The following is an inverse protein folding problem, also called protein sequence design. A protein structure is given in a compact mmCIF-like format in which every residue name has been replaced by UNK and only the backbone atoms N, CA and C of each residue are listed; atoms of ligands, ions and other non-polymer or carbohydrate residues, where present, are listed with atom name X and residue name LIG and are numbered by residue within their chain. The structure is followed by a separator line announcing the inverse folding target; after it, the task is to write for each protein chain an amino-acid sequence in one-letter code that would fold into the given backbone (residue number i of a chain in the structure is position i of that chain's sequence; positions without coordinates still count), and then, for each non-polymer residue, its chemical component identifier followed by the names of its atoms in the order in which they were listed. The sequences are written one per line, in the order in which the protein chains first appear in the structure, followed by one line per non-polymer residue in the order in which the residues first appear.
data_IF_182491058666
#
_entry.id   IF_182491058666
#
_cell.length_a   1.000
_cell.length_b   1.000
_cell.length_c   1.000
_cell.angle_alpha   90.00
_cell.angle_beta   90.00
_cell.angle_gamma   90.00
#
_symmetry.space_group_name_H-M   'P 1'
#
loop_
_entity.id
_entity.type
_entity.pdbx_description
1 polymer ?
#
# COMPACT_ATOMS: atom_id res chain seq x y z
N UNK A 1 3.48 -14.29 0.09
CA UNK A 1 4.37 -13.66 0.88
C UNK A 1 4.66 -12.61 1.24
N UNK A 2 5.09 -11.77 2.36
CA UNK A 2 5.43 -10.89 2.49
C UNK A 2 7.09 -10.57 2.61
N UNK A 3 7.80 -9.82 2.34
CA UNK A 3 9.04 -9.40 2.02
C UNK A 3 9.40 -8.12 2.75
N UNK A 4 9.97 -7.64 3.87
CA UNK A 4 10.67 -6.47 4.61
C UNK A 4 11.60 -5.77 4.39
N UNK A 5 12.08 -4.97 3.55
CA UNK A 5 13.41 -4.64 3.72
C UNK A 5 13.97 -3.10 4.15
N UNK A 6 14.57 -3.02 4.37
CA UNK A 6 15.59 -1.85 4.86
C UNK A 6 16.63 -0.69 4.49
N UNK A 7 16.69 0.36 3.82
CA UNK A 7 17.49 0.92 3.26
C UNK A 7 17.98 2.19 4.48
N UNK A 8 18.97 2.20 4.69
CA UNK A 8 19.46 3.01 5.83
C UNK A 8 18.91 3.91 6.95
N UNK A 9 17.79 3.10 7.39
CA UNK A 9 17.02 3.18 8.71
C UNK A 9 17.64 2.47 10.16
N UNK A 10 17.78 3.18 11.25
CA UNK A 10 17.79 3.27 12.34
C UNK A 10 17.31 1.89 12.88
N UNK A 11 17.83 0.92 13.32
CA UNK A 11 17.33 -0.97 13.69
C UNK A 11 16.08 -0.97 14.66
N UNK A 12 15.92 0.36 15.55
CA UNK A 12 14.55 0.01 16.30
C UNK A 12 13.60 0.68 15.49
N UNK A 13 13.34 1.44 14.10
CA UNK A 13 12.77 1.85 13.42
C UNK A 13 12.49 0.78 12.43
N UNK A 14 13.27 0.47 11.80
CA UNK A 14 13.45 -1.15 11.25
C UNK A 14 12.39 -2.37 11.87
N UNK A 15 13.03 -2.67 12.81
CA UNK A 15 12.14 -3.70 13.80
C UNK A 15 10.60 -3.29 14.04
N UNK A 16 10.47 -2.16 13.93
CA UNK A 16 8.89 -1.75 14.63
C UNK A 16 8.57 -1.41 12.98
N UNK A 17 8.63 -1.02 12.15
CA UNK A 17 8.11 -1.52 10.72
C UNK A 17 8.13 -2.40 10.41
N UNK A 18 8.88 -3.54 10.43
CA UNK A 18 8.59 -4.86 10.36
C UNK A 18 7.61 -5.47 10.95
N UNK A 19 7.42 -5.51 12.25
CA UNK A 19 6.65 -6.02 13.13
C UNK A 19 5.12 -5.23 12.77
N UNK A 20 5.30 -3.88 12.47
CA UNK A 20 3.59 -3.45 11.99
C UNK A 20 3.48 -3.84 11.13
N UNK A 21 4.21 -4.08 9.62
CA UNK A 21 3.86 -4.57 8.46
C UNK A 21 3.66 -6.05 8.89
N UNK A 22 3.77 -6.61 9.73
CA UNK A 22 3.13 -8.26 9.45
C UNK A 22 2.07 -8.08 10.36
N UNK A 23 1.81 -7.81 11.50
CA UNK A 23 0.51 -6.98 12.00
C UNK A 23 -0.10 -6.51 10.73
N UNK A 24 -0.52 -5.41 10.05
CA UNK A 24 -1.07 -4.49 9.21
C UNK A 24 -1.31 -6.06 8.33
N UNK A 25 -0.35 -6.77 7.64
CA UNK A 25 -0.67 -8.03 6.61
C UNK A 25 -1.15 -9.14 7.29
N UNK A 26 -1.52 -8.81 8.19
CA UNK A 26 -2.63 -10.09 9.08
C UNK A 26 -4.28 -9.40 9.10
N UNK A 27 -3.64 -8.27 9.45
CA UNK A 27 -5.03 -7.68 10.44
C UNK A 27 -6.03 -7.44 8.75
N UNK A 28 -5.51 -7.08 7.40
CA UNK A 28 -6.05 -6.11 6.30
C UNK A 28 -6.10 -7.48 5.75
N UNK A 29 -5.19 -8.33 4.89
CA UNK A 29 -5.04 -9.53 4.20
C UNK A 29 -5.55 -10.63 4.74
N UNK A 30 -6.79 -11.25 3.78
CA UNK A 30 -8.04 -12.34 4.74
C UNK A 30 -6.95 -13.46 4.57
N UNK A 31 -6.74 -14.90 5.63
CA UNK A 31 -6.02 -15.94 5.59
C UNK A 31 -6.02 -16.19 3.93
N UNK A 32 -7.24 -16.41 3.23
CA UNK A 32 -7.33 -17.24 2.39
C UNK A 32 -6.78 -16.56 1.02
N UNK A 33 -6.36 -15.34 1.09
CA UNK A 33 -5.98 -14.45 -0.09
C UNK A 33 -4.27 -14.70 0.30
N UNK A 34 -3.64 -14.82 1.47
CA UNK A 34 -2.09 -14.49 1.62
C UNK A 34 -1.39 -15.72 0.91
N UNK A 35 -1.55 -16.40 0.50
CA UNK A 35 -0.57 -17.53 -0.45
C UNK A 35 -0.88 -16.88 -1.99
N UNK A 36 -2.12 -16.31 -2.19
CA UNK A 36 -1.84 -15.53 -3.62
C UNK A 36 -1.52 -14.01 -4.02
N UNK A 37 -1.47 -13.78 -2.31
CA UNK A 37 -0.47 -12.08 -2.54
C UNK A 37 0.98 -12.44 -2.51
N UNK A 38 1.26 -11.68 -3.18
CA UNK A 38 3.33 -11.44 -3.01
C UNK A 38 3.67 -9.77 -2.59
N UNK A 39 3.78 -9.89 -1.79
CA UNK A 39 4.35 -7.90 -1.18
C UNK A 39 5.78 -7.96 -0.84
N UNK A 40 6.64 -6.76 -1.76
CA UNK A 40 7.62 -6.50 -1.19
C UNK A 40 7.54 -5.08 -0.66
N UNK A 41 7.93 -4.68 0.56
CA UNK A 41 7.70 -2.83 1.20
C UNK A 41 8.92 -3.17 1.81
N UNK A 42 9.69 -1.54 0.70
CA UNK A 42 11.08 -1.08 1.49
C UNK A 42 10.68 0.22 2.38
N UNK A 43 11.30 0.21 3.36
CA UNK A 43 11.46 1.31 3.89
C UNK A 43 12.98 1.72 4.07
N UNK A 44 12.86 3.36 3.42
CA UNK A 44 14.31 4.07 3.26
C UNK A 44 13.97 5.38 3.79
N UNK A 45 15.59 5.78 4.27
CA UNK A 45 15.60 6.98 4.76
C UNK A 45 15.65 8.24 4.02
N UNK A 46 14.93 9.24 4.20
CA UNK A 46 14.56 10.55 3.63
C UNK A 46 15.57 11.24 2.78
N UNK A 47 17.13 10.98 3.52
CA UNK A 47 17.90 11.79 3.03
C UNK A 47 18.61 10.68 1.73
N UNK A 48 18.33 9.63 1.31
CA UNK A 48 18.54 9.04 -0.19
C UNK A 48 17.31 9.67 -1.29
N UNK A 49 17.92 10.31 -1.53
CA UNK A 49 17.20 10.55 -2.85
C UNK A 49 16.78 9.60 -3.73
N UNK A 50 15.62 9.34 -3.89
CA UNK A 50 14.91 8.08 -5.12
C UNK A 50 15.67 8.75 -6.21
N UNK A 51 16.62 7.79 -6.87
CA UNK A 51 16.69 8.01 -8.10
C UNK A 51 15.35 8.43 -8.70
N UNK A 52 15.52 8.91 -9.94
CA UNK A 52 14.31 9.57 -10.16
C UNK A 52 13.38 8.22 -10.97
N UNK A 53 13.84 7.36 -10.76
CA UNK A 53 13.06 6.27 -11.10
C UNK A 53 12.43 5.28 -10.06
N UNK A 54 12.66 5.32 -8.65
CA UNK A 54 12.26 5.50 -7.13
C UNK A 54 11.14 6.37 -6.91
N UNK A 55 10.31 5.49 -7.81
CA UNK A 55 8.76 6.59 -6.88
C UNK A 55 8.23 5.43 -5.85
N UNK A 56 7.76 6.37 -5.09
CA UNK A 56 7.44 6.92 -3.54
C UNK A 56 5.81 5.92 -3.47
N UNK A 57 5.61 5.00 -2.43
CA UNK A 57 4.25 4.49 -2.47
C UNK A 57 4.09 3.36 -3.42
N UNK A 58 2.76 3.15 -3.57
CA UNK A 58 2.05 1.99 -3.91
C UNK A 58 2.03 2.67 -5.59
N UNK A 59 2.74 2.04 -6.75
CA UNK A 59 2.25 2.63 -8.13
C UNK A 59 1.46 2.34 -8.50
N UNK A 60 0.96 2.92 -9.92
CA UNK A 60 -0.48 2.78 -10.37
C UNK A 60 -0.46 1.66 -11.34
N UNK A 61 0.86 1.38 -11.61
CA UNK A 61 1.15 0.05 -12.62
C UNK A 61 1.03 -1.10 -11.73
N UNK A 62 1.28 -1.40 -10.59
CA UNK A 62 1.27 -2.27 -9.43
C UNK A 62 -0.56 -2.81 -9.24
N UNK A 63 -1.10 -1.77 -9.41
CA UNK A 63 -2.63 -1.31 -9.09
C UNK A 63 -3.34 -2.15 -10.47
N UNK A 64 -2.47 -2.01 -11.78
CA UNK A 64 -3.61 -2.42 -12.89
C UNK A 64 -3.94 -3.81 -12.73
N UNK A 65 -5.20 -4.28 -12.92
CA UNK A 65 -6.16 -4.96 -12.71
C UNK A 65 -5.58 -5.87 -14.06
N UNK A 66 -5.25 -7.04 -13.62
CA UNK A 66 -4.79 -8.12 -14.49
C UNK A 66 -5.98 -8.43 -15.47
N UNK A 67 -5.55 -9.77 -16.50
CA UNK A 67 -7.16 -10.56 -17.09
C UNK A 67 -6.51 -11.87 -17.02
N UNK A 68 -6.76 -12.65 -16.54
CA UNK A 68 -7.36 -13.77 -16.16
C UNK A 68 -8.74 -14.65 -16.98
N UNK A 69 -8.26 -15.32 -18.16
CA UNK A 69 -9.60 -16.01 -18.79
C UNK A 69 -10.85 -15.04 -19.23
N UNK A 70 -10.11 -14.00 -19.64
CA UNK A 70 -10.88 -12.49 -20.03
C UNK A 70 -11.02 -11.67 -19.15
N UNK A 71 -11.32 -11.96 -17.73
CA UNK A 71 -11.77 -11.53 -16.78
C UNK A 71 -10.93 -10.81 -16.11
N UNK A 72 -11.37 -9.33 -15.93
CA UNK A 72 -10.37 -8.50 -14.81
C UNK A 72 -10.37 -9.30 -13.47
N UNK A 73 -8.81 -8.97 -12.70
CA UNK A 73 -9.35 -9.90 -11.52
C UNK A 73 -7.83 -8.80 -10.99
N UNK A 74 -8.12 -8.66 -9.46
CA UNK A 74 -6.99 -7.94 -9.07
C UNK A 74 -5.46 -8.73 -9.49
N UNK A 75 -4.29 -7.27 -9.05
CA UNK A 75 -3.18 -7.93 -8.99
C UNK A 75 -2.71 -8.36 -8.04
N UNK A 76 -1.36 -9.16 -7.97
CA UNK A 76 -1.23 -10.28 -6.57
C UNK A 76 -0.05 -9.98 -6.45
N UNK A 77 1.30 -8.99 -7.13
CA UNK A 77 2.25 -9.05 -7.14
C UNK A 77 2.37 -7.09 -6.65
N UNK A 78 2.89 -6.61 -5.60
CA UNK A 78 2.96 -5.30 -5.01
C UNK A 78 4.89 -5.22 -4.47
N UNK A 79 5.07 -3.87 -5.35
CA UNK A 79 6.60 -3.43 -4.60
C UNK A 79 6.11 -1.88 -4.30
N UNK A 80 6.36 -1.47 -3.19
CA UNK A 80 6.32 -0.30 -2.60
C UNK A 80 7.78 0.00 -1.85
N UNK A 81 7.67 1.19 -1.81
CA UNK A 81 8.55 2.22 -1.24
C UNK A 81 8.13 3.08 -0.71
N UNK A 82 8.31 2.69 0.58
CA UNK A 82 7.91 4.22 1.74
C UNK A 82 9.48 4.98 2.29
N UNK A 83 9.23 6.31 2.32
CA UNK A 83 9.98 7.00 2.90
C UNK A 83 9.61 7.26 4.12
N UNK A 84 10.94 7.27 5.14
CA UNK A 84 10.71 7.20 6.44
C UNK A 84 10.32 8.91 6.69
N UNK A 85 9.54 9.25 7.29
CA UNK A 85 9.06 10.67 8.00
C UNK A 85 10.12 10.92 9.15
N UNK A 86 10.39 12.17 9.68
CA UNK A 86 11.15 12.51 10.64
C UNK A 86 10.75 12.68 12.06
N UNK A 87 9.08 11.65 12.10
CA UNK A 87 8.42 11.12 13.62
C UNK A 87 8.26 10.12 13.43
N UNK A 88 8.08 8.94 14.15
CA UNK A 88 8.31 7.12 14.00
C UNK A 88 6.82 7.15 13.76
N UNK A 89 5.83 7.91 15.01
CA UNK A 89 4.57 7.97 14.41
C UNK A 89 3.61 8.16 13.13
N UNK A 90 4.07 9.49 12.29
CA UNK A 90 4.05 9.80 10.95
C UNK A 90 4.68 8.48 10.08
N UNK A 91 5.74 7.55 10.06
CA UNK A 91 6.39 6.54 9.42
C UNK A 91 5.39 5.41 9.16
N UNK A 92 4.71 5.16 10.65
CA UNK A 92 3.76 4.37 11.05
C UNK A 92 2.39 4.51 10.23
N UNK A 93 2.13 5.79 10.10
CA UNK A 93 1.08 5.95 9.68
C UNK A 93 0.95 6.47 8.15
N UNK A 94 1.94 6.57 7.44
CA UNK A 94 2.62 6.23 6.18
C UNK A 94 2.69 4.77 5.91
N UNK A 95 3.13 4.09 6.45
CA UNK A 95 2.96 2.82 6.25
C UNK A 95 1.81 1.81 6.09
N UNK A 96 1.02 2.04 7.60
CA UNK A 96 -0.61 1.38 7.79
C UNK A 96 -1.56 2.44 5.92
N UNK A 97 -1.10 3.48 5.72
CA UNK A 97 -1.54 4.08 4.79
C UNK A 97 -1.73 3.22 3.33
N UNK A 98 -0.09 2.38 3.84
CA UNK A 98 0.20 2.03 2.18
C UNK A 98 -0.53 0.89 2.27
N UNK A 99 -0.10 -0.15 3.55
CA UNK A 99 -1.09 -0.89 3.72
C UNK A 99 -2.41 -1.45 2.90
N UNK A 100 -2.96 -0.59 3.41
CA UNK A 100 -4.76 -0.29 3.48
C UNK A 100 -4.97 -0.15 1.44
N UNK A 101 -4.19 -0.13 0.80
CA UNK A 101 -4.06 0.59 -0.49
C UNK A 101 -3.76 -0.59 -1.14
N UNK A 102 -3.02 -1.02 -0.76
CA UNK A 102 -2.48 -2.85 -0.73
C UNK A 102 -3.74 -3.81 -0.67
N UNK A 103 -4.42 -3.33 0.66
CA UNK A 103 -5.33 -4.54 0.29
C UNK A 103 -7.01 -4.15 0.05
N UNK A 104 -6.86 -2.90 -0.21
CA UNK A 104 -8.19 -2.35 -1.11
C UNK A 104 -8.19 -3.06 -2.77
N UNK A 105 -6.66 -3.05 -3.36
CA UNK A 105 -6.55 -3.60 -4.67
C UNK A 105 -6.35 -5.12 -4.58
N UNK A 106 -6.11 -5.62 -3.65
CA UNK A 106 -5.42 -7.18 -3.55
C UNK A 106 -6.88 -7.71 -3.29
N UNK A 107 -7.77 -6.88 -2.80
CA UNK A 107 -9.50 -7.62 -2.68
C UNK A 107 -10.18 -7.33 -3.81
N UNK A 108 -9.56 -6.11 -4.70
CA UNK A 108 -10.43 -5.65 -6.20
C UNK A 108 -11.61 -5.32 -5.48
N UNK A 109 -12.00 -3.89 -4.52
CA UNK A 109 -12.29 -3.07 -3.70
C UNK A 109 -11.79 -1.95 -4.55
N UNK A 110 -10.73 -1.90 -4.45
CA UNK A 110 -10.00 -0.79 -5.87
C UNK A 110 -9.80 -1.42 -6.70
N UNK A 111 -9.87 -1.78 -7.68
CA UNK A 111 -9.21 -1.93 -9.36
C UNK A 111 -8.94 -0.73 -10.30
N UNK A 112 -8.09 -0.69 -10.90
CA UNK A 112 -7.67 0.61 -11.79
C UNK A 112 -7.56 -0.80 -13.48
N UNK A 113 -8.40 0.00 -14.39
CA UNK A 113 -8.29 -0.50 -15.63
C UNK A 113 -7.19 0.52 -16.49
N UNK A 114 -6.74 -0.03 -17.57
CA UNK A 114 -5.95 0.97 -18.24
C UNK A 114 -4.99 -0.15 -19.25
N UNK A 115 -4.16 0.75 -19.51
CA UNK A 115 -2.87 0.66 -20.29
C UNK A 115 -1.73 0.97 -19.35
N UNK A 116 -0.41 -0.14 -19.27
CA UNK A 116 0.65 0.45 -19.01
C UNK A 116 1.16 1.97 -19.64
N UNK A 117 1.95 3.00 -19.33
CA UNK A 117 2.26 4.12 -19.82
C UNK A 117 2.88 3.57 -20.65
N UNK A 118 2.48 4.30 -22.16
CA UNK A 118 3.36 4.18 -22.94
C UNK A 118 4.29 5.83 -23.33
N UNK A 119 5.38 5.44 -23.85
CA UNK A 119 6.32 7.13 -23.92
C UNK A 119 5.87 8.30 -24.82
N UNK A 120 5.56 9.12 -24.15
CA UNK A 120 4.98 10.47 -25.09
C UNK A 120 3.00 10.33 -24.78
N UNK A 121 2.80 9.06 -23.81
CA UNK A 121 1.11 9.39 -23.93
C UNK A 121 0.85 9.77 -22.57
N UNK A 122 -0.61 10.23 -22.25
CA UNK A 122 -0.45 10.39 -21.00
C UNK A 122 -1.23 9.04 -20.45
N UNK A 123 -1.33 8.93 -19.17
CA UNK A 123 -1.98 7.52 -18.91
C UNK A 123 -3.36 7.43 -18.74
N UNK A 124 -4.00 6.74 -19.21
CA UNK A 124 -5.77 6.51 -18.78
C UNK A 124 -6.31 5.71 -18.40
N UNK A 125 -6.23 5.27 -16.72
CA UNK A 125 -6.08 4.70 -16.25
C UNK A 125 -8.11 5.26 -15.26
N UNK A 126 -8.81 3.84 -16.03
CA UNK A 126 -10.06 3.83 -15.45
C UNK A 126 -10.33 3.34 -13.73
N UNK A 127 -10.89 3.98 -12.63
CA UNK A 127 -10.79 3.42 -11.25
C UNK A 127 -12.22 2.84 -11.26
N UNK A 128 -12.22 1.98 -10.70
CA UNK A 128 -12.98 1.15 -10.18
C UNK A 128 -13.71 0.87 -8.24
N UNK A 129 -14.01 1.11 -7.96
CA UNK A 129 -14.22 1.41 -6.37
C UNK A 129 -15.88 0.68 -6.01
N UNK A 130 -15.33 -0.77 -4.95
CA UNK A 130 -16.12 -1.64 -4.86
C UNK A 130 -17.13 -2.09 -5.95
N UNK A 131 -16.79 -2.52 -7.10
CA UNK A 131 -17.22 -2.73 -7.89
C UNK A 131 -17.61 -1.99 -8.87
N UNK A 132 -18.06 -0.64 -8.71
CA UNK A 132 -18.61 0.40 -9.45
C UNK A 132 -17.62 0.82 -10.12
N UNK A 133 -17.58 1.44 -11.38
CA UNK A 133 -16.77 2.36 -12.32
C UNK A 133 -16.72 3.98 -11.99
N UNK A 134 -16.14 4.11 -11.76
CA UNK A 134 -15.93 5.99 -10.80
C UNK A 134 -15.46 6.63 -12.15
N UNK A 135 -14.26 6.90 -12.98
CA UNK A 135 -14.28 7.40 -14.01
C UNK A 135 -12.30 7.45 -13.85
N UNK A 136 -12.07 8.39 -14.90
CA UNK A 136 -11.07 7.90 -14.86
C UNK A 136 -9.92 9.06 -13.84
N UNK A 137 -8.73 7.92 -13.18
CA UNK A 137 -8.59 8.65 -12.58
C UNK A 137 -7.88 9.77 -11.82
N UNK A 138 -7.50 10.61 -12.95
CA UNK A 138 -6.99 11.70 -12.99
C UNK A 138 -7.68 13.15 -13.08
N UNK A 139 -8.74 12.50 -13.27
CA UNK A 139 -10.04 13.61 -13.33
C UNK A 139 -10.92 13.68 -12.07
N UNK A 140 -10.43 12.98 -11.23
CA UNK A 140 -10.71 12.87 -9.89
C UNK A 140 -10.55 13.26 -8.70
N UNK A 141 -10.56 14.21 -8.28
CA UNK A 141 -9.40 15.14 -7.27
C UNK A 141 -9.22 14.34 -6.13
N UNK A 142 -8.17 14.10 -5.99
CA UNK A 142 -7.54 13.10 -4.55
C UNK A 142 -8.07 13.46 -3.85
N UNK A 143 -8.75 14.33 -2.64
CA UNK A 143 -9.86 14.68 -1.37
C UNK A 143 -10.72 14.09 -1.57
N UNK A 144 -11.50 13.37 -2.77
CA UNK A 144 -12.43 13.14 -3.19
C UNK A 144 -12.66 11.46 -3.39
N UNK A 145 -11.67 11.01 -3.40
CA UNK A 145 -11.81 9.49 -3.96
C UNK A 145 -12.02 8.70 -2.87
N UNK A 146 -12.85 7.74 -2.68
CA UNK A 146 -13.45 7.06 -1.92
C UNK A 146 -12.55 6.24 -1.20
N UNK A 147 -11.12 5.74 -1.59
CA UNK A 147 -10.34 5.07 -0.96
C UNK A 147 -9.15 5.39 -0.44
N UNK A 148 -9.28 6.77 -0.82
CA UNK A 148 -8.36 7.41 -0.61
C UNK A 148 -8.80 8.47 0.99
N UNK A 149 -10.13 8.21 1.45
CA UNK A 149 -10.58 9.05 2.48
C UNK A 149 -10.48 7.96 3.70
N UNK A 150 -10.92 6.62 3.31
CA UNK A 150 -11.23 5.31 3.74
C UNK A 150 -9.74 5.15 3.99
N UNK A 151 -8.88 4.86 3.34
CA UNK A 151 -7.29 4.48 3.85
C UNK A 151 -6.60 6.15 4.88
N UNK A 152 -7.03 7.31 4.71
CA UNK A 152 -7.24 8.57 5.63
C UNK A 152 -7.92 7.96 6.98
N UNK A 153 -8.80 7.59 7.03
CA UNK A 153 -9.69 7.28 8.41
C UNK A 153 -9.14 6.09 8.70
N UNK A 154 -8.87 4.86 8.21
CA UNK A 154 -8.32 3.82 8.55
C UNK A 154 -7.00 3.50 9.20
N UNK A 155 -5.94 4.35 8.58
CA UNK A 155 -4.59 4.23 9.21
C UNK A 155 -4.68 4.36 10.67
N UNK A 156 -5.31 5.65 11.41
CA UNK A 156 -4.94 5.97 12.79
C UNK A 156 -5.47 4.60 13.55
N UNK A 157 -6.76 4.19 13.06
CA UNK A 157 -6.95 3.28 13.97
C UNK A 157 -6.25 1.84 13.85
N UNK A 158 -5.83 1.41 12.33
CA UNK A 158 -4.69 0.58 12.69
C UNK A 158 -3.61 0.55 13.20
N UNK A 159 -2.89 1.72 13.45
CA UNK A 159 -1.89 2.10 14.45
C UNK A 159 -1.97 1.93 15.67
N UNK A 160 -3.37 2.60 16.21
CA UNK A 160 -3.75 2.75 17.45
C UNK A 160 -4.19 1.12 17.70
N UNK A 161 -4.33 0.18 17.15
CA UNK A 161 -4.49 -0.97 17.37
C UNK A 161 -3.14 -1.72 17.70
N UNK A 162 -2.02 -1.52 16.64
CA UNK A 162 -0.96 -2.19 16.98
C UNK A 162 -0.16 -1.43 18.07
N UNK A 163 -0.21 -0.02 18.25
CA UNK A 163 0.55 0.25 19.50
C UNK A 163 -0.37 -0.18 20.67
N UNK A 164 -1.51 -0.53 20.64
CA UNK A 164 -2.52 -1.08 22.14
C UNK A 164 -2.00 -2.51 22.14
N UNK A 165 -1.60 -3.31 21.16
CA UNK A 165 -1.37 -4.44 21.29
C UNK A 165 0.06 -4.79 21.42
N UNK A 166 1.15 -4.01 21.17
CA UNK A 166 2.46 -4.28 21.15
C UNK A 166 2.62 -3.82 22.70
N UNK A 167 2.47 -2.76 23.20
CA UNK A 167 2.26 -2.41 24.59
C UNK A 167 1.94 -3.69 25.48
N UNK A 168 0.84 -4.55 25.39
CA UNK A 168 0.36 -5.40 26.44
C UNK A 168 1.02 -6.48 25.92
N UNK A 169 2.08 -7.13 25.13
CA UNK A 169 2.82 -7.85 24.91
C UNK A 169 4.29 -8.05 25.73
N UNK A 170 4.55 -6.53 26.07
CA UNK A 170 6.13 -6.43 27.04
C UNK A 170 5.59 -6.82 28.45
N UNK A 171 4.23 -6.75 28.74
CA UNK A 171 3.74 -7.03 30.45
C UNK A 171 3.76 -8.80 30.93
N UNK A 172 4.36 -9.71 30.61
CA UNK A 172 4.33 -11.06 30.71
C UNK A 172 5.62 -11.47 30.38
#
# INVERSE_FOLDING_TARGET
MLTFETHNIEPALAELGEAASRYFHDRLIAPEQRADVSITLRLVSNDMTPDSTSMTGLQRSDMLAMKRRGKPVPPDHFDCVILRQDDVLDTMLKLAHEWIHIAQVASGRLMLHGQPPKPGKPEKYTAQWLGHKIGLIDQIPYTIRPWELEAHEYQHKLVSEFVDRFAKDEDV
#
